data_IF_681737300437
#
_entry.id   IF_681737300437
#
_cell.length_a   1.000
_cell.length_b   1.000
_cell.length_c   1.000
_cell.angle_alpha   90.00
_cell.angle_beta   90.00
_cell.angle_gamma   90.00
#
_symmetry.space_group_name_H-M   'P 1'
#
loop_
_entity.id
_entity.type
_entity.pdbx_description
1 polymer ?
#
# COMPACT_ATOMS: atom_id res chain seq x y z
N UNK A 1 4.63 -9.18 26.60
CA UNK A 1 4.27 -9.75 25.25
C UNK A 1 3.34 -9.41 24.63
N UNK A 2 2.95 -8.41 24.05
CA UNK A 2 1.41 -8.16 23.78
C UNK A 2 1.52 -8.79 22.35
N UNK A 3 1.27 -10.22 22.49
CA UNK A 3 1.13 -11.04 21.41
C UNK A 3 -0.20 -10.70 20.08
N UNK A 4 -0.12 -9.61 19.32
CA UNK A 4 -1.15 -9.22 18.46
C UNK A 4 -1.09 -10.21 17.56
N UNK A 5 -2.31 -11.11 17.02
CA UNK A 5 -2.78 -12.50 16.85
C UNK A 5 -3.12 -11.35 14.83
N UNK A 6 -2.83 -12.30 13.94
CA UNK A 6 -3.50 -11.33 12.34
C UNK A 6 -3.96 -12.61 11.91
N UNK A 7 -4.76 -12.72 11.38
CA UNK A 7 -5.58 -13.66 10.71
C UNK A 7 -5.47 -13.39 9.38
N UNK A 8 -4.00 -14.40 8.50
CA UNK A 8 -3.47 -14.45 7.24
C UNK A 8 -4.18 -15.26 6.41
N UNK A 9 -4.61 -15.08 5.19
CA UNK A 9 -5.03 -15.92 3.59
C UNK A 9 -3.84 -17.38 4.18
N UNK A 10 -3.73 -18.57 3.73
CA UNK A 10 -3.22 -19.60 3.78
C UNK A 10 -2.27 -19.83 2.62
N UNK A 11 -2.43 -18.91 1.29
CA UNK A 11 -1.57 -18.36 0.37
C UNK A 11 -0.67 -17.48 0.10
N UNK A 12 -1.14 -16.85 1.82
CA UNK A 12 0.26 -15.49 2.27
C UNK A 12 0.93 -15.95 3.20
N UNK A 13 0.77 -17.49 3.73
CA UNK A 13 1.75 -17.66 4.84
C UNK A 13 2.92 -17.52 4.32
N UNK A 14 3.97 -17.29 5.05
CA UNK A 14 5.51 -17.62 5.07
C UNK A 14 6.20 -18.68 6.26
N UNK A 15 7.19 -19.18 5.81
CA UNK A 15 7.77 -19.76 6.51
C UNK A 15 8.64 -18.52 7.43
N UNK A 16 8.62 -19.75 9.19
CA UNK A 16 9.09 -18.73 9.87
C UNK A 16 7.89 -18.12 10.94
N UNK A 17 6.62 -17.61 10.12
CA UNK A 17 5.36 -17.13 10.74
C UNK A 17 5.02 -17.69 11.72
N UNK A 18 4.34 -17.92 13.19
CA UNK A 18 4.08 -18.81 14.49
C UNK A 18 2.76 -18.62 14.72
N UNK A 19 2.23 -19.77 14.95
CA UNK A 19 0.73 -19.71 15.20
C UNK A 19 0.03 -19.53 16.03
N UNK A 20 -0.83 -18.91 16.28
CA UNK A 20 -1.62 -18.29 17.13
C UNK A 20 -2.49 -18.84 17.58
N UNK A 21 -3.29 -20.02 17.18
CA UNK A 21 -4.12 -20.75 17.95
C UNK A 21 -4.14 -22.26 16.97
N UNK A 22 -4.58 -23.55 17.67
CA UNK A 22 -4.56 -24.64 16.83
C UNK A 22 -5.10 -24.17 15.45
N UNK A 23 -4.59 -25.35 14.46
CA UNK A 23 -5.12 -25.73 13.22
C UNK A 23 -5.73 -26.67 13.01
N UNK A 24 -7.15 -27.04 13.11
CA UNK A 24 -7.72 -28.36 13.33
C UNK A 24 -8.51 -28.86 12.36
N UNK A 25 -8.42 -29.44 11.58
CA UNK A 25 -9.11 -30.58 10.64
C UNK A 25 -10.17 -31.60 11.26
N UNK A 26 -11.04 -31.90 10.23
CA UNK A 26 -11.96 -33.09 10.83
C UNK A 26 -11.72 -33.32 12.40
N UNK A 27 -11.63 -32.32 13.78
CA UNK A 27 -11.47 -32.86 14.70
C UNK A 27 -9.85 -33.04 15.09
N UNK A 28 -9.07 -33.79 14.44
CA UNK A 28 -7.50 -33.36 14.44
C UNK A 28 -6.88 -32.12 14.34
N UNK A 29 -5.62 -32.33 15.15
CA UNK A 29 -4.72 -30.82 15.47
C UNK A 29 -3.87 -31.36 13.94
N UNK A 30 -4.13 -30.29 12.92
CA UNK A 30 -3.11 -30.36 12.27
C UNK A 30 -1.39 -29.93 12.86
N UNK A 31 -1.66 -28.17 13.47
CA UNK A 31 -0.63 -27.40 13.60
C UNK A 31 -1.02 -27.45 14.79
N UNK A 32 -0.29 -27.70 16.22
CA UNK A 32 -0.62 -26.99 16.81
C UNK A 32 -0.40 -25.37 17.19
N UNK A 33 -0.57 -24.72 18.54
CA UNK A 33 -0.68 -23.45 19.14
C UNK A 33 1.11 -23.43 19.07
N UNK A 34 1.63 -21.85 18.70
CA UNK A 34 3.24 -21.62 18.90
C UNK A 34 4.26 -21.99 18.26
N UNK A 35 3.64 -23.12 17.21
CA UNK A 35 4.45 -23.62 15.84
C UNK A 35 4.74 -22.69 14.66
N UNK A 36 6.34 -22.58 15.04
CA UNK A 36 7.03 -22.32 13.67
C UNK A 36 6.58 -22.94 12.18
N UNK A 37 6.26 -21.77 11.34
CA UNK A 37 5.62 -22.96 9.80
C UNK A 37 6.83 -23.20 9.00
N UNK A 38 6.96 -24.15 8.77
CA UNK A 38 7.83 -24.48 7.65
C UNK A 38 8.53 -25.04 6.52
N UNK A 39 8.26 -25.36 5.54
CA UNK A 39 7.96 -25.40 3.95
C UNK A 39 7.04 -27.30 4.17
N UNK A 40 7.07 -27.71 4.77
CA UNK A 40 6.51 -29.10 4.63
C UNK A 40 4.66 -28.77 4.98
N UNK A 41 4.77 -28.08 5.94
CA UNK A 41 3.59 -27.64 6.75
C UNK A 41 2.60 -26.34 6.09
N UNK A 42 3.53 -26.01 5.12
CA UNK A 42 3.07 -25.37 4.29
C UNK A 42 2.32 -25.53 3.06
N UNK A 43 3.10 -26.20 2.32
CA UNK A 43 2.86 -27.71 1.21
C UNK A 43 1.52 -28.73 1.28
N UNK A 44 1.69 -29.05 2.90
CA UNK A 44 0.37 -29.71 3.38
C UNK A 44 -0.97 -29.19 3.25
N UNK A 45 -0.75 -27.24 4.09
CA UNK A 45 -2.15 -26.62 4.15
C UNK A 45 -2.76 -26.38 2.73
N UNK A 46 -1.52 -26.12 2.04
CA UNK A 46 -1.80 -25.66 0.24
C UNK A 46 -2.70 -26.88 -0.39
N UNK A 47 -2.30 -28.11 0.32
CA UNK A 47 -2.84 -29.42 -0.41
C UNK A 47 -4.18 -29.11 0.28
N UNK A 48 -4.32 -29.10 1.33
CA UNK A 48 -5.87 -29.03 2.38
C UNK A 48 -6.21 -27.47 1.69
N UNK A 49 -7.18 -27.61 0.38
CA UNK A 49 -7.87 -26.47 -0.10
C UNK A 49 -9.40 -25.63 1.10
N UNK A 50 -9.19 -25.88 1.84
CA UNK A 50 -10.11 -26.17 3.03
C UNK A 50 -9.52 -25.12 3.71
N UNK A 51 -8.71 -24.48 4.19
CA UNK A 51 -8.57 -23.25 4.89
C UNK A 51 -8.28 -21.64 4.41
N UNK A 52 -8.90 -20.94 4.54
CA UNK A 52 -9.16 -19.57 3.87
C UNK A 52 -7.83 -18.89 4.51
N UNK A 53 -7.79 -19.13 5.91
CA UNK A 53 -6.77 -18.78 6.81
C UNK A 53 -6.97 -18.91 8.06
N UNK A 54 -5.54 -18.12 8.52
CA UNK A 54 -4.97 -19.35 10.09
C UNK A 54 -4.64 -17.58 10.60
N UNK A 55 -4.92 -18.10 12.13
CA UNK A 55 -4.26 -17.09 13.15
C UNK A 55 -2.61 -17.10 13.41
N UNK A 56 -1.71 -16.10 12.96
CA UNK A 56 -0.64 -16.23 13.56
C UNK A 56 0.09 -15.39 14.47
N UNK A 57 0.96 -14.98 15.40
CA UNK A 57 1.55 -13.91 15.39
C UNK A 57 2.33 -12.95 14.82
N UNK A 58 1.77 -11.73 14.88
CA UNK A 58 2.12 -10.15 14.04
C UNK A 58 3.68 -9.99 14.63
N UNK A 59 4.90 -10.05 13.83
CA UNK A 59 5.92 -9.47 14.23
C UNK A 59 5.40 -8.29 13.84
N UNK A 60 5.89 -7.10 15.35
CA UNK A 60 5.24 -5.86 15.06
C UNK A 60 6.05 -4.98 13.83
N UNK A 61 7.58 -5.52 13.42
CA UNK A 61 8.37 -4.99 12.26
C UNK A 61 7.24 -4.75 10.84
N UNK A 62 6.39 -6.28 10.79
CA UNK A 62 5.69 -6.66 8.97
C UNK A 62 4.76 -5.05 9.21
N UNK A 63 4.29 -4.14 9.87
CA UNK A 63 3.66 -3.06 9.63
C UNK A 63 4.10 -2.21 9.26
N UNK A 64 5.33 -1.69 9.67
CA UNK A 64 5.67 -0.92 9.43
C UNK A 64 6.16 -0.40 7.83
N UNK A 65 6.86 -1.29 7.22
CA UNK A 65 6.77 -0.75 5.29
C UNK A 65 5.54 -0.26 4.94
N UNK A 66 4.80 -1.19 4.73
CA UNK A 66 3.05 -1.04 4.03
C UNK A 66 2.55 0.13 5.02
N UNK A 67 2.60 0.41 5.95
CA UNK A 67 2.06 1.69 6.38
C UNK A 67 2.72 2.85 5.76
N UNK A 68 4.32 2.53 5.70
CA UNK A 68 4.75 3.92 4.77
C UNK A 68 4.69 4.14 3.53
N UNK A 69 4.49 2.95 2.98
CA UNK A 69 3.98 3.19 1.53
C UNK A 69 2.49 3.47 1.23
N UNK A 70 1.71 3.33 1.86
CA UNK A 70 0.06 3.72 2.11
C UNK A 70 0.72 5.26 2.21
N UNK A 71 1.17 5.73 3.34
CA UNK A 71 1.37 7.27 3.74
C UNK A 71 2.41 8.01 2.35
N UNK A 72 3.23 7.24 2.01
CA UNK A 72 3.55 8.04 0.62
C UNK A 72 2.66 7.99 -0.63
N UNK A 73 1.75 6.69 -1.05
CA UNK A 73 0.75 7.00 -1.97
C UNK A 73 -0.25 7.76 -1.74
N UNK A 74 -0.72 7.97 -0.12
CA UNK A 74 -2.04 9.27 0.16
C UNK A 74 -1.34 10.42 0.18
N UNK A 75 0.03 11.04 0.58
CA UNK A 75 0.33 11.91 0.05
C UNK A 75 0.68 12.51 -1.56
N UNK A 76 1.13 11.82 -2.77
CA UNK A 76 1.44 11.80 -3.88
C UNK A 76 -0.50 12.11 -4.50
N UNK A 77 -1.62 11.09 -3.74
CA UNK A 77 -3.13 11.32 -4.15
C UNK A 77 -2.89 12.63 -3.92
N UNK A 78 -2.88 13.17 -3.27
CA UNK A 78 -3.60 14.35 -2.53
C UNK A 78 -2.77 15.85 -3.42
N UNK A 79 -1.36 15.10 -3.51
CA UNK A 79 -0.28 16.43 -4.51
C UNK A 79 -1.30 16.21 -5.60
N UNK A 80 -1.72 15.42 -6.63
CA UNK A 80 -2.25 15.48 -7.50
C UNK A 80 -3.57 15.88 -7.46
N UNK A 81 -4.17 15.55 -6.96
CA UNK A 81 -5.30 16.53 -6.46
C UNK A 81 -5.44 17.53 -6.32
N UNK A 82 -4.45 18.56 -5.79
CA UNK A 82 -4.12 19.93 -5.61
C UNK A 82 -3.86 20.14 -7.16
N UNK A 83 -3.26 19.76 -7.96
CA UNK A 83 -2.87 19.53 -9.17
C UNK A 83 -3.67 20.16 -10.58
N UNK A 84 -4.40 18.90 -10.18
CA UNK A 84 -6.03 18.94 -11.23
C UNK A 84 -6.85 19.95 -10.62
N UNK A 85 -7.10 20.06 -9.54
CA UNK A 85 -8.07 21.45 -9.19
C UNK A 85 -7.29 22.42 -10.05
N UNK A 86 -5.80 23.02 -9.47
CA UNK A 86 -5.10 24.10 -10.26
C UNK A 86 -5.44 24.31 -11.73
N UNK A 87 -5.16 23.13 -12.07
CA UNK A 87 -5.72 23.10 -13.51
C UNK A 87 -6.76 23.28 -14.25
N UNK A 88 -8.13 23.03 -13.20
CA UNK A 88 -9.91 22.89 -13.60
C UNK A 88 -9.91 24.57 -13.12
N UNK A 89 -9.41 25.24 -12.43
CA UNK A 89 -9.56 26.42 -11.65
C UNK A 89 -9.12 27.42 -12.39
N UNK A 90 -7.92 27.33 -12.90
CA UNK A 90 -7.20 28.20 -14.41
C UNK A 90 -7.92 27.91 -15.40
N UNK A 91 -8.33 26.66 -16.13
CA UNK A 91 -9.26 26.57 -17.14
C UNK A 91 -10.39 27.25 -17.10
N UNK A 92 -11.19 27.34 -15.95
CA UNK A 92 -12.26 28.15 -15.77
C UNK A 92 -12.23 29.49 -15.89
N UNK A 93 -11.08 29.96 -14.99
CA UNK A 93 -11.00 31.54 -15.63
C UNK A 93 -10.43 32.03 -16.81
N UNK A 94 -10.27 31.05 -17.53
CA UNK A 94 -9.17 30.96 -19.52
C UNK A 94 -11.09 31.34 -19.60
N UNK A 95 -11.85 30.52 -19.70
CA UNK A 95 -13.40 30.78 -20.47
C UNK A 95 -14.03 32.06 -19.83
N UNK A 96 -13.47 32.44 -19.15
CA UNK A 96 -14.46 33.96 -18.54
C UNK A 96 -13.25 35.67 -19.48
N UNK A 97 -11.97 35.23 -19.68
CA UNK A 97 -10.58 35.64 -20.49
C UNK A 97 -10.73 36.48 -21.11
N UNK A 98 -10.12 37.79 -21.92
CA UNK A 98 -10.09 38.67 -22.99
C UNK A 98 -9.08 37.80 -22.90
N UNK A 99 -8.23 37.69 -24.23
CA UNK A 99 -7.24 37.50 -25.28
C UNK A 99 -5.78 38.15 -24.71
N UNK A 100 -5.74 39.43 -23.80
CA UNK A 100 -4.72 39.69 -23.20
C UNK A 100 -4.23 38.85 -21.94
N UNK A 101 -5.38 38.27 -21.15
CA UNK A 101 -5.30 37.05 -19.58
C UNK A 101 -4.83 36.07 -20.26
N UNK A 102 -4.84 35.26 -21.71
CA UNK A 102 -4.28 34.20 -21.98
C UNK A 102 -3.10 34.93 -21.94
N UNK A 103 -2.61 35.79 -22.86
CA UNK A 103 -0.99 35.97 -23.16
C UNK A 103 -0.17 35.68 -22.12
N UNK A 104 -0.78 36.90 -20.79
CA UNK A 104 0.02 36.34 -19.65
C UNK A 104 0.12 35.56 -18.80
N UNK A 105 -1.22 34.71 -19.15
CA UNK A 105 -0.84 32.88 -18.59
C UNK A 105 0.27 32.07 -19.48
N UNK A 106 -0.38 32.33 -20.54
CA UNK A 106 0.67 31.67 -21.25
C UNK A 106 2.08 31.96 -20.65
N UNK A 107 2.63 33.11 -21.15
CA UNK A 107 4.22 33.50 -20.11
C UNK A 107 4.20 32.93 -18.71
N UNK A 108 3.13 32.66 -18.03
CA UNK A 108 3.69 32.16 -16.85
C UNK A 108 3.90 30.66 -16.87
N UNK A 109 3.30 30.16 -17.67
CA UNK A 109 3.45 28.98 -17.32
C UNK A 109 4.68 28.53 -18.11
N UNK A 110 5.21 29.38 -19.10
CA UNK A 110 6.41 29.11 -20.06
C UNK A 110 7.57 29.49 -18.91
N UNK A 111 7.39 30.23 -18.45
CA UNK A 111 8.43 30.63 -16.79
C UNK A 111 8.62 29.33 -16.38
N UNK A 112 7.42 28.77 -15.64
CA UNK A 112 7.61 27.86 -14.53
C UNK A 112 7.94 26.53 -15.18
N UNK A 113 7.96 26.45 -16.37
CA UNK A 113 8.31 25.11 -16.99
C UNK A 113 9.52 25.37 -17.32
N UNK A 114 9.95 26.53 -17.88
CA UNK A 114 11.40 26.76 -17.72
C UNK A 114 12.37 26.61 -16.77
N UNK A 115 11.73 26.97 -15.39
CA UNK A 115 12.72 26.99 -14.31
C UNK A 115 12.73 25.86 -13.74
N UNK A 116 11.67 24.57 -14.10
CA UNK A 116 12.43 22.73 -13.99
C UNK A 116 13.60 22.77 -14.65
N UNK A 117 13.30 22.93 -15.71
CA UNK A 117 14.91 22.82 -16.13
C UNK A 117 16.11 23.03 -15.87
N UNK A 118 16.33 23.76 -14.50
CA UNK A 118 17.72 23.80 -14.08
C UNK A 118 17.91 22.43 -13.01
N UNK A 119 16.24 21.61 -12.71
CA UNK A 119 16.51 20.32 -11.94
C UNK A 119 17.59 19.68 -12.79
N UNK A 120 18.59 19.52 -13.08
CA UNK A 120 19.69 18.38 -12.99
C UNK A 120 20.12 17.93 -11.62
N UNK A 121 19.86 17.29 -10.97
CA UNK A 121 20.51 16.47 -10.00
C UNK A 121 20.80 15.24 -10.22
N UNK A 122 22.51 15.02 -10.99
CA UNK A 122 22.89 13.83 -10.78
C UNK A 122 24.17 14.28 -11.07
#
# INVERSE_FOLDING_TARGET
MSNNKKLIPVRDLKIGMITANEVVYNGMILIGEGITINAQMLEKLNTFFLFDSIEVYSDEKDNSNEILELKAADKTLKDISIDVKLIFDNAKTLESSNTNEINEYAKKLLNELNLNKYILKI
#
